data_IF_533133404337
#
_entry.id   IF_533133404337
#
_cell.length_a   1.000
_cell.length_b   1.000
_cell.length_c   1.000
_cell.angle_alpha   90.00
_cell.angle_beta   90.00
_cell.angle_gamma   90.00
#
_symmetry.space_group_name_H-M   'P 1'
#
loop_
_entity.id
_entity.type
_entity.pdbx_description
1 polymer ?
#
# COMPACT_ATOMS: atom_id res chain seq x y z
N UNK A 1 8.71 3.32 -7.07
CA UNK A 1 8.37 2.31 -7.29
C UNK A 1 7.67 2.22 -5.74
N UNK A 2 6.56 1.53 -5.70
CA UNK A 2 6.13 1.80 -4.36
C UNK A 2 5.43 0.25 -4.08
N UNK A 3 5.09 -0.12 -2.77
CA UNK A 3 4.78 -1.85 -2.53
C UNK A 3 3.28 -1.74 -1.15
N UNK A 4 2.74 -2.15 -0.76
CA UNK A 4 2.01 -2.51 0.31
C UNK A 4 2.43 -3.54 1.14
N UNK A 5 2.94 -3.21 2.15
CA UNK A 5 2.98 -3.99 3.39
C UNK A 5 2.59 -4.40 4.65
N UNK A 6 2.71 -5.08 5.16
CA UNK A 6 2.17 -4.95 6.60
C UNK A 6 3.95 -5.09 7.81
N UNK A 7 3.48 -3.71 8.22
CA UNK A 7 4.18 -3.22 9.32
C UNK A 7 3.59 -3.04 10.79
N UNK A 8 4.85 -3.46 11.98
CA UNK A 8 5.01 -3.89 12.95
C UNK A 8 5.97 -3.14 13.95
N UNK A 9 5.72 -2.57 15.07
CA UNK A 9 6.89 -2.31 15.86
C UNK A 9 7.72 -2.86 16.04
N UNK A 10 9.23 -2.45 15.73
CA UNK A 10 10.13 -3.31 15.57
C UNK A 10 10.90 -4.19 16.56
N UNK A 11 10.68 -3.84 17.88
CA UNK A 11 10.13 -4.82 19.23
C UNK A 11 9.36 -6.58 19.02
N UNK A 12 8.52 -6.39 17.51
CA UNK A 12 8.09 -7.53 17.19
C UNK A 12 8.06 -7.99 15.63
N UNK A 13 9.45 -7.57 15.24
CA UNK A 13 10.23 -7.98 13.96
C UNK A 13 10.32 -9.52 13.97
N UNK A 14 10.72 -10.27 14.82
CA UNK A 14 10.35 -11.61 14.76
C UNK A 14 9.17 -12.32 14.78
N UNK A 15 7.61 -11.75 15.14
CA UNK A 15 6.98 -12.57 15.22
C UNK A 15 6.56 -13.10 13.82
N UNK A 16 5.84 -13.69 13.49
CA UNK A 16 5.13 -14.26 12.89
C UNK A 16 3.79 -13.40 12.02
N UNK A 17 3.09 -14.13 10.79
CA UNK A 17 2.24 -13.47 10.71
C UNK A 17 1.04 -14.37 11.29
N UNK A 18 0.62 -15.24 11.78
CA UNK A 18 -0.39 -16.37 12.30
C UNK A 18 -0.15 -15.12 14.18
N UNK A 19 0.66 -14.73 14.33
CA UNK A 19 0.93 -14.33 15.59
C UNK A 19 0.05 -12.81 15.88
N UNK A 20 -0.14 -12.61 14.37
CA UNK A 20 -1.01 -11.11 13.93
C UNK A 20 -2.75 -11.92 14.21
N UNK A 21 -2.90 -12.70 14.54
CA UNK A 21 -4.33 -13.37 14.25
C UNK A 21 -4.97 -12.43 15.66
N UNK A 22 -6.05 -11.79 15.98
CA UNK A 22 -7.05 -11.22 16.54
C UNK A 22 -6.59 -9.45 16.70
N UNK A 23 -5.24 -9.37 16.46
CA UNK A 23 -4.81 -8.40 16.25
C UNK A 23 -5.48 -7.07 15.47
N UNK A 24 -5.45 -5.78 16.05
CA UNK A 24 -5.46 -4.74 15.41
C UNK A 24 -4.77 -4.16 14.45
N UNK A 25 -5.07 -3.92 13.36
CA UNK A 25 -4.63 -2.76 12.11
C UNK A 25 -4.91 -2.00 11.35
N UNK A 26 -4.48 -0.76 12.06
CA UNK A 26 -4.74 0.47 11.04
C UNK A 26 -4.38 0.96 9.36
N UNK A 27 -5.13 1.54 8.89
CA UNK A 27 -4.81 1.72 7.78
C UNK A 27 -5.49 2.66 7.00
N UNK A 28 -4.93 3.25 5.69
CA UNK A 28 -6.13 3.98 4.89
C UNK A 28 -7.00 3.43 3.77
N UNK A 29 -6.38 2.22 3.72
CA UNK A 29 -6.59 1.05 2.75
C UNK A 29 -7.45 -0.24 3.20
N UNK A 30 -8.67 0.34 4.00
CA UNK A 30 -9.14 -1.40 4.65
C UNK A 30 -9.22 -2.57 3.93
N UNK A 31 -9.97 -2.44 2.43
CA UNK A 31 -10.63 -3.31 1.54
C UNK A 31 -9.09 -3.82 1.21
N UNK A 32 -8.23 -3.20 0.69
CA UNK A 32 -6.21 -3.82 0.74
C UNK A 32 -6.08 -4.79 2.24
N UNK A 33 -6.67 -4.00 2.93
CA UNK A 33 -6.01 -4.81 4.22
C UNK A 33 -6.35 -6.28 4.64
N UNK A 34 -8.03 -6.51 4.53
CA UNK A 34 -9.14 -7.45 5.09
C UNK A 34 -9.12 -8.21 4.00
N UNK A 35 -8.94 -8.06 2.39
CA UNK A 35 -8.73 -8.72 1.18
C UNK A 35 -6.93 -9.59 1.33
N UNK A 36 -6.31 -8.63 1.99
CA UNK A 36 -4.60 -9.46 2.65
C UNK A 36 -5.33 -10.67 3.69
N UNK A 37 -5.54 -10.21 4.45
CA UNK A 37 -5.28 -10.94 6.26
C UNK A 37 -6.44 -12.27 6.01
N UNK A 38 -7.62 -11.87 5.13
CA UNK A 38 -8.49 -13.12 4.65
C UNK A 38 -7.97 -14.14 3.80
N UNK A 39 -7.38 -13.63 2.77
CA UNK A 39 -6.57 -14.56 1.94
C UNK A 39 -5.41 -15.54 3.04
N UNK A 40 -5.02 -14.79 3.93
CA UNK A 40 -4.08 -15.68 4.70
C UNK A 40 -4.97 -16.70 5.94
N UNK A 41 -6.50 -16.67 5.75
CA UNK A 41 -7.11 -17.04 7.12
C UNK A 41 -6.91 -16.43 8.46
N UNK A 42 -6.19 -14.60 8.31
CA UNK A 42 -6.24 -14.60 9.88
C UNK A 42 -7.41 -13.32 9.35
N UNK A 43 -7.93 -13.88 10.77
CA UNK A 43 -9.33 -12.43 11.18
C UNK A 43 -8.40 -11.54 12.16
N UNK A 44 -8.24 -10.33 11.57
CA UNK A 44 -8.04 -8.72 12.30
C UNK A 44 -9.13 -7.99 12.45
N UNK A 45 -8.86 -7.19 13.35
CA UNK A 45 -9.84 -5.78 13.38
C UNK A 45 -9.06 -4.55 12.69
N UNK A 46 -9.68 -4.07 11.48
CA UNK A 46 -9.42 -3.27 10.46
C UNK A 46 -9.94 -1.40 10.87
N UNK A 47 -8.43 -0.72 11.39
CA UNK A 47 -9.25 0.50 11.81
C UNK A 47 -8.36 1.33 10.47
N UNK A 48 -9.93 1.81 10.50
CA UNK A 48 -9.79 2.91 9.28
C UNK A 48 -9.19 4.21 9.59
N UNK A 49 -8.30 4.81 9.13
CA UNK A 49 -7.43 5.92 9.50
C UNK A 49 -7.39 6.77 8.24
N UNK A 50 -7.56 7.96 8.27
CA UNK A 50 -7.29 9.31 7.46
C UNK A 50 -5.72 9.97 7.44
N UNK A 51 -4.84 9.73 8.54
CA UNK A 51 -4.02 10.25 8.37
C UNK A 51 -2.98 10.06 9.29
N UNK A 52 -1.77 9.93 9.33
CA UNK A 52 -0.64 9.48 10.99
C UNK A 52 -1.03 8.37 10.92
N UNK A 53 -0.55 7.27 10.17
CA UNK A 53 -1.13 5.45 10.16
C UNK A 53 0.19 5.48 11.17
N UNK A 54 1.45 5.82 11.13
CA UNK A 54 2.25 5.64 11.80
C UNK A 54 2.77 5.49 12.98
N UNK A 55 1.71 6.61 13.69
CA UNK A 55 1.47 6.48 15.07
C UNK A 55 0.33 5.96 15.94
N UNK A 56 -0.12 5.23 14.86
CA UNK A 56 -1.53 4.11 15.40
C UNK A 56 -0.96 3.17 16.22
N UNK A 57 0.25 2.42 16.29
CA UNK A 57 0.89 1.70 17.05
C UNK A 57 1.64 2.35 18.41
N UNK A 58 2.39 3.52 17.94
CA UNK A 58 3.24 4.47 19.04
C UNK A 58 2.00 4.26 20.18
N UNK A 59 0.36 4.64 19.89
CA UNK A 59 -0.09 5.19 20.56
C UNK A 59 -1.00 4.06 21.13
N UNK A 60 -0.96 2.95 20.91
CA UNK A 60 -1.54 1.56 21.23
C UNK A 60 -3.37 1.18 20.50
N UNK A 61 -3.31 2.14 19.88
CA UNK A 61 -4.53 2.27 19.12
C UNK A 61 -4.78 0.46 18.47
N UNK A 62 -3.35 0.53 17.66
CA UNK A 62 -3.73 -0.56 16.58
C UNK A 62 -2.00 -1.19 16.91
N UNK A 63 -1.94 -2.99 16.37
CA UNK A 63 -0.99 -3.61 17.00
C UNK A 63 0.12 -3.43 15.63
N UNK A 64 -0.37 -3.56 14.35
CA UNK A 64 0.52 -3.16 12.94
C UNK A 64 -0.64 -2.14 12.20
N UNK A 65 0.17 -1.72 11.22
CA UNK A 65 -0.25 -0.94 9.67
C UNK A 65 -0.19 -1.76 8.68
N UNK A 66 -1.01 -1.34 7.59
CA UNK A 66 -1.04 -1.80 6.37
C UNK A 66 -0.80 -0.26 5.70
N UNK A 67 0.23 0.00 4.98
CA UNK A 67 0.51 1.20 3.75
C UNK A 67 1.21 0.90 2.86
N UNK A 68 1.76 1.84 2.31
CA UNK A 68 2.49 1.98 1.10
C UNK A 68 3.48 2.39 1.19
N UNK A 69 4.65 1.98 1.33
CA UNK A 69 6.02 2.11 1.20
C UNK A 69 6.91 1.89 0.17
N UNK A 70 7.80 3.48 -0.38
CA UNK A 70 8.82 3.64 -1.21
C UNK A 70 10.28 3.17 -0.71
N UNK A 71 11.11 4.10 0.00
CA UNK A 71 11.98 3.57 0.54
C UNK A 71 11.91 3.06 1.91
N UNK A 72 11.54 2.98 2.78
CA UNK A 72 10.82 2.48 4.06
C UNK A 72 11.29 3.41 5.48
N UNK A 73 11.78 4.87 4.73
CA UNK A 73 12.32 6.21 5.26
C UNK A 73 11.01 6.06 6.62
N UNK A 74 9.92 6.66 6.36
CA UNK A 74 8.90 6.85 6.99
C UNK A 74 8.59 5.76 8.25
N UNK A 75 9.01 4.38 7.89
CA UNK A 75 8.92 3.87 8.53
C UNK A 75 10.17 3.34 9.52
N UNK A 76 11.18 3.60 9.50
CA UNK A 76 12.43 3.58 10.29
C UNK A 76 11.82 4.79 11.37
N UNK A 77 11.36 6.29 11.07
CA UNK A 77 11.94 7.45 11.60
C UNK A 77 10.42 6.93 12.95
N UNK A 78 9.80 6.51 12.40
CA UNK A 78 8.69 5.92 13.55
C UNK A 78 8.43 4.65 14.35
N UNK A 79 10.27 4.12 14.02
CA UNK A 79 10.40 2.67 14.89
C UNK A 79 9.47 1.32 14.28
N UNK A 80 8.99 1.56 12.97
CA UNK A 80 8.21 0.02 12.39
C UNK A 80 9.62 -0.41 11.06
N UNK A 81 9.43 -1.98 11.24
CA UNK A 81 9.93 -2.50 10.47
C UNK A 81 8.44 -3.59 9.21
N UNK A 82 9.30 -3.79 7.92
CA UNK A 82 8.44 -4.09 6.97
C UNK A 82 8.64 -5.80 7.61
N UNK A 83 7.29 -6.50 8.14
CA UNK A 83 7.17 -7.63 8.52
C UNK A 83 6.43 -8.71 7.03
N UNK A 84 5.90 -7.92 6.06
CA UNK A 84 5.46 -9.37 4.85
C UNK A 84 4.81 -7.76 4.12
N UNK A 85 5.46 -8.28 2.58
CA UNK A 85 5.25 -7.47 1.27
C UNK A 85 3.43 -8.17 0.75
N UNK A 86 2.65 -7.06 1.15
CA UNK A 86 1.59 -7.61 0.27
C UNK A 86 1.38 -7.69 -1.27
N UNK A 87 2.18 -6.54 -2.16
CA UNK A 87 1.76 -6.51 -3.55
C UNK A 87 2.99 -5.30 -3.92
N UNK A 88 3.33 -5.38 -5.20
CA UNK A 88 3.72 -4.22 -5.67
C UNK A 88 2.48 -3.53 -6.32
N UNK A 89 3.18 -1.98 -6.27
CA UNK A 89 2.18 -0.54 -6.66
C UNK A 89 2.80 0.05 -7.46
N UNK A 90 2.63 0.41 -8.60
CA UNK A 90 2.75 1.20 -9.84
C UNK A 90 1.67 2.05 -10.00
N UNK A 91 2.84 3.26 -10.62
CA UNK A 91 1.31 4.50 -10.71
C UNK A 91 0.62 3.71 -12.49
N UNK A 92 -0.29 3.87 -13.25
CA UNK A 92 -0.81 3.74 -13.98
C UNK A 92 -2.02 4.63 -14.85
N UNK A 93 -1.99 5.05 -15.95
CA UNK A 93 -2.89 5.73 -16.80
C UNK A 93 -4.15 4.90 -17.33
N UNK A 94 -5.40 5.71 -16.24
CA UNK A 94 -6.79 5.22 -16.01
C UNK A 94 -7.54 5.82 -17.15
N UNK A 95 -8.31 5.69 -17.99
CA UNK A 95 -8.97 6.37 -18.47
C UNK A 95 -10.52 5.71 -18.73
N UNK A 96 -11.61 6.73 -18.03
CA UNK A 96 -12.92 6.11 -18.69
C UNK A 96 -13.30 5.70 -20.06
N UNK A 97 -13.88 4.65 -19.62
CA UNK A 97 -13.92 3.89 -21.48
C UNK A 97 -14.74 4.33 -22.25
N UNK A 98 -16.07 5.16 -22.21
CA UNK A 98 -16.81 6.03 -22.81
C UNK A 98 -15.98 7.24 -23.44
N UNK A 99 -15.63 8.36 -22.06
CA UNK A 99 -14.72 9.39 -22.50
C UNK A 99 -13.79 9.22 -23.49
N UNK A 100 -13.12 8.25 -23.34
CA UNK A 100 -11.74 7.70 -23.93
C UNK A 100 -12.31 7.27 -25.76
N UNK A 101 -13.65 6.74 -25.90
CA UNK A 101 -13.93 6.75 -27.29
C UNK A 101 -14.87 8.19 -27.82
N UNK A 102 -15.39 8.84 -27.25
CA UNK A 102 -15.79 10.11 -27.35
C UNK A 102 -15.25 11.27 -27.63
N UNK A 103 -13.85 11.24 -26.72
CA UNK A 103 -12.41 12.12 -26.80
C UNK A 103 -11.28 11.39 -27.15
N UNK A 104 -11.65 10.27 -28.45
CA UNK A 104 -10.37 9.83 -28.82
C UNK A 104 -9.10 10.16 -29.11
N UNK A 105 -9.49 11.26 -30.23
CA UNK A 105 -8.58 12.16 -30.82
C UNK A 105 -7.59 13.54 -30.09
N UNK A 106 -8.62 13.10 -28.08
CA UNK A 106 -7.98 14.36 -27.38
C UNK A 106 -6.73 13.35 -26.28
N UNK A 107 -7.23 12.30 -26.32
CA UNK A 107 -6.86 11.25 -25.56
C UNK A 107 -5.66 10.08 -25.43
N UNK A 108 -5.72 10.07 -27.36
CA UNK A 108 -4.81 9.07 -27.58
C UNK A 108 -3.34 9.45 -27.50
N UNK A 109 -3.47 10.47 -28.27
CA UNK A 109 -1.91 11.77 -28.92
C UNK A 109 -1.11 11.87 -26.80
N UNK A 110 -2.14 12.13 -25.68
CA UNK A 110 -1.42 11.71 -24.42
C UNK A 110 -1.17 10.68 -23.69
N UNK A 111 -1.55 9.65 -24.33
CA UNK A 111 -1.40 8.20 -23.88
C UNK A 111 -0.35 7.98 -24.56
N UNK A 112 -0.03 8.23 -26.10
CA UNK A 112 1.41 7.58 -26.73
C UNK A 112 2.59 8.36 -26.67
N UNK A 113 2.47 9.95 -26.16
CA UNK A 113 3.56 10.67 -25.55
C UNK A 113 3.33 10.27 -23.77
N UNK A 114 2.78 9.61 -23.47
CA UNK A 114 3.49 9.03 -21.87
C UNK A 114 3.77 7.72 -22.10
N UNK A 115 3.57 6.93 -22.71
CA UNK A 115 4.15 5.70 -22.92
C UNK A 115 5.49 5.98 -23.69
N UNK A 116 5.88 7.04 -24.95
CA UNK A 116 6.80 7.08 -24.94
C UNK A 116 7.74 7.63 -24.26
N UNK A 117 7.56 8.70 -23.38
CA UNK A 117 8.50 9.11 -21.86
C UNK A 117 9.04 8.11 -21.38
N UNK A 118 7.97 7.01 -20.71
CA UNK A 118 8.09 5.75 -19.77
C UNK A 118 9.23 4.92 -20.37
N UNK A 119 8.78 4.53 -21.90
CA UNK A 119 9.51 3.45 -22.25
C UNK A 119 11.29 3.82 -22.60
N UNK A 120 11.32 5.07 -23.14
CA UNK A 120 12.57 5.65 -22.86
C UNK A 120 13.67 5.93 -21.43
N UNK A 121 12.53 6.37 -20.37
CA UNK A 121 13.34 6.05 -19.00
C UNK A 121 13.73 4.79 -18.41
N UNK A 122 13.78 3.47 -19.30
CA UNK A 122 13.96 2.16 -18.71
C UNK A 122 15.60 2.21 -18.94
N UNK A 123 16.36 2.85 -20.02
CA UNK A 123 17.54 2.78 -19.81
C UNK A 123 18.82 3.34 -19.37
N UNK A 124 18.16 3.76 -18.24
CA UNK A 124 18.89 4.77 -17.31
C UNK A 124 19.62 4.55 -16.25
#
# INVERSE_FOLDING_TARGET
YCRFVVAVPAEMKNCSLKDLKYKRVATKFPVVAERYFRSQGLQVDVITLHGNIELAPLMGLADMIVDIVSTGRTLKENNLVELVKIMDSTTRLISNRVSYRTKYEQIQPLVEKMQTIVKGGSEG
#
